data_IF_098603055675
#
_entry.id   IF_098603055675
#
_cell.length_a   1.000
_cell.length_b   1.000
_cell.length_c   1.000
_cell.angle_alpha   90.00
_cell.angle_beta   90.00
_cell.angle_gamma   90.00
#
_symmetry.space_group_name_H-M   'P 1'
#
loop_
_entity.id
_entity.type
_entity.pdbx_description
1 polymer ?
#
# COMPACT_ATOMS: atom_id res chain seq x y z
N UNK A 1 -8.60 -61.99 -28.38
CA UNK A 1 -9.67 -61.38 -27.22
C UNK A 1 -8.91 -59.79 -27.17
N UNK A 2 -9.87 -59.31 -27.14
CA UNK A 2 -9.44 -57.54 -26.76
C UNK A 2 -9.43 -57.02 -25.63
N UNK A 3 -8.48 -56.61 -25.21
CA UNK A 3 -8.26 -55.85 -23.95
C UNK A 3 -8.87 -53.77 -24.38
N UNK A 4 -9.50 -53.70 -23.51
CA UNK A 4 -9.98 -52.38 -23.03
C UNK A 4 -9.37 -51.73 -22.04
N UNK A 5 -8.32 -50.78 -22.48
CA UNK A 5 -7.73 -49.66 -21.39
C UNK A 5 -8.60 -48.76 -20.80
N UNK A 6 -8.86 -48.95 -19.90
CA UNK A 6 -9.54 -47.63 -18.69
C UNK A 6 -8.69 -46.99 -18.44
N UNK A 7 -8.77 -45.55 -18.96
CA UNK A 7 -7.51 -44.67 -18.67
C UNK A 7 -8.13 -44.16 -17.83
N UNK A 8 -8.43 -43.79 -16.25
CA UNK A 8 -8.90 -43.38 -14.77
C UNK A 8 -7.95 -41.57 -14.94
N UNK A 9 -8.71 -40.67 -15.54
CA UNK A 9 -8.35 -39.51 -15.36
C UNK A 9 -8.30 -39.01 -13.54
N UNK A 10 -6.90 -39.00 -12.77
CA UNK A 10 -6.80 -38.66 -11.67
C UNK A 10 -7.04 -36.88 -11.57
N UNK A 11 -8.34 -36.54 -11.40
CA UNK A 11 -8.51 -35.12 -11.08
C UNK A 11 -7.99 -35.06 -9.81
N UNK A 12 -6.67 -34.16 -9.75
CA UNK A 12 -6.06 -33.80 -8.37
C UNK A 12 -7.00 -32.33 -8.25
N UNK A 13 -8.05 -32.63 -7.35
CA UNK A 13 -8.64 -31.92 -6.35
C UNK A 13 -7.06 -30.75 -5.65
N UNK A 14 -6.78 -29.66 -6.05
CA UNK A 14 -6.28 -28.56 -5.46
C UNK A 14 -7.06 -28.68 -3.84
N UNK A 15 -6.73 -28.76 -3.09
CA UNK A 15 -6.74 -28.68 -1.46
C UNK A 15 -6.97 -26.99 -1.39
N UNK A 16 -8.08 -25.74 -1.28
CA UNK A 16 -7.93 -25.25 -0.97
C UNK A 16 -7.30 -25.06 0.58
N UNK A 17 -5.47 -24.39 0.33
CA UNK A 17 -5.07 -23.65 1.58
C UNK A 17 -6.13 -22.58 2.07
N UNK A 18 -5.92 -23.80 3.89
CA UNK A 18 -7.23 -22.75 4.81
C UNK A 18 -6.85 -21.75 5.31
N UNK A 19 -7.41 -20.59 4.73
CA UNK A 19 -6.98 -19.40 5.64
C UNK A 19 -6.97 -19.65 7.06
N UNK A 20 -5.85 -19.02 7.41
CA UNK A 20 -5.99 -18.81 9.11
C UNK A 20 -7.55 -18.11 9.19
N UNK A 21 -7.59 -18.70 10.58
CA UNK A 21 -9.01 -18.25 10.82
C UNK A 21 -9.66 -16.53 11.18
N UNK A 22 -10.18 -15.83 10.54
CA UNK A 22 -10.31 -14.09 10.53
C UNK A 22 -9.69 -13.73 9.61
N UNK A 23 -8.78 -14.51 8.94
CA UNK A 23 -8.08 -13.74 7.87
C UNK A 23 -8.66 -13.81 6.38
N UNK A 24 -8.32 -13.30 5.34
CA UNK A 24 -8.86 -13.73 3.94
C UNK A 24 -8.14 -14.89 3.13
N UNK A 25 -8.37 -15.71 2.56
CA UNK A 25 -7.91 -16.53 1.47
C UNK A 25 -7.02 -15.54 0.95
N UNK A 26 -5.25 -15.87 1.15
CA UNK A 26 -4.27 -15.05 0.47
C UNK A 26 -3.92 -15.35 -0.96
N UNK A 27 -4.91 -16.31 -1.94
CA UNK A 27 -4.89 -16.00 -3.32
C UNK A 27 -6.20 -14.76 -3.74
N UNK A 28 -6.98 -14.97 -2.63
CA UNK A 28 -8.21 -13.67 -3.10
C UNK A 28 -7.95 -12.34 -2.58
N UNK A 29 -6.24 -12.14 -2.01
CA UNK A 29 -6.17 -10.68 -1.27
C UNK A 29 -5.17 -10.62 -2.05
N UNK A 30 -4.26 -12.13 -2.81
CA UNK A 30 -3.23 -10.98 -3.91
C UNK A 30 -3.96 -10.81 -5.48
N UNK A 31 -4.69 -11.10 -5.49
CA UNK A 31 -5.31 -11.16 -6.70
C UNK A 31 -6.54 -9.57 -6.61
N UNK A 32 -7.23 -9.07 -5.59
CA UNK A 32 -7.58 -8.08 -5.09
C UNK A 32 -6.36 -6.97 -5.40
N UNK A 33 -5.40 -7.29 -4.68
CA UNK A 33 -4.12 -5.89 -4.29
C UNK A 33 -3.59 -5.83 -6.44
N UNK A 34 -3.46 -6.83 -6.75
CA UNK A 34 -2.85 -6.81 -8.44
C UNK A 34 -4.10 -6.09 -8.95
N UNK A 35 -5.50 -6.10 -8.39
CA UNK A 35 -6.76 -5.50 -9.51
C UNK A 35 -6.58 -4.34 -9.05
N UNK A 36 -5.79 -3.41 -8.11
CA UNK A 36 -6.41 -2.05 -7.45
C UNK A 36 -5.33 -1.34 -8.18
N UNK A 37 -6.53 0.13 -8.81
CA UNK A 37 -5.89 1.06 -9.45
C UNK A 37 -4.50 2.01 -9.14
N UNK A 38 -4.00 1.68 -7.73
CA UNK A 38 -2.70 2.41 -7.66
C UNK A 38 -1.59 1.60 -7.52
N UNK A 39 -1.56 -0.03 -7.56
CA UNK A 39 -0.61 -0.99 -7.83
C UNK A 39 -0.40 -1.16 -9.51
N UNK A 40 -1.85 -0.94 -9.63
CA UNK A 40 -1.90 -1.18 -11.81
C UNK A 40 -0.48 0.51 -12.53
N UNK A 41 -1.22 1.31 -12.00
CA UNK A 41 -0.28 2.56 -12.17
C UNK A 41 1.17 2.41 -11.41
N UNK A 42 1.32 1.88 -10.67
CA UNK A 42 3.08 1.22 -9.83
C UNK A 42 3.60 0.17 -11.12
N UNK A 43 2.46 -0.41 -11.29
CA UNK A 43 3.25 -1.39 -12.49
C UNK A 43 3.26 -0.68 -13.91
N UNK A 44 2.55 0.22 -14.33
CA UNK A 44 3.04 1.22 -15.07
C UNK A 44 3.97 2.11 -15.52
N UNK A 45 4.20 2.37 -14.28
CA UNK A 45 5.42 3.20 -14.28
C UNK A 45 6.92 2.39 -14.06
N UNK A 46 7.10 0.78 -14.17
CA UNK A 46 8.34 0.12 -14.27
C UNK A 46 8.23 0.35 -15.94
N UNK A 47 7.08 0.20 -16.89
CA UNK A 47 6.99 0.22 -18.02
C UNK A 47 7.75 1.95 -18.31
N UNK A 48 7.86 2.83 -17.75
CA UNK A 48 8.35 4.37 -17.97
C UNK A 48 9.86 4.05 -17.90
N UNK A 49 10.10 3.56 -16.56
CA UNK A 49 11.82 3.33 -16.07
C UNK A 49 12.28 2.51 -16.85
N UNK A 50 11.62 1.26 -17.86
CA UNK A 50 12.65 0.75 -18.46
C UNK A 50 12.27 1.10 -20.13
N UNK A 51 11.29 2.25 -20.22
CA UNK A 51 11.89 3.16 -21.91
C UNK A 51 12.79 4.06 -21.61
N UNK A 52 12.97 4.97 -20.14
CA UNK A 52 13.68 5.45 -19.81
C UNK A 52 15.05 5.23 -19.79
N UNK A 53 15.38 4.06 -19.73
CA UNK A 53 16.71 2.90 -19.38
C UNK A 53 16.97 3.13 -21.16
N UNK A 54 16.12 2.82 -22.14
CA UNK A 54 16.11 1.91 -23.01
C UNK A 54 16.67 3.84 -23.85
N UNK A 55 16.17 4.84 -24.10
CA UNK A 55 16.42 5.94 -23.95
C UNK A 55 17.70 6.26 -23.82
N UNK A 56 18.23 6.16 -22.15
CA UNK A 56 19.76 6.03 -22.18
C UNK A 56 20.74 5.76 -22.67
N UNK A 57 19.90 4.16 -23.01
CA UNK A 57 21.11 3.49 -23.48
C UNK A 57 21.56 3.76 -25.10
N UNK A 58 20.24 4.37 -25.64
CA UNK A 58 20.63 4.54 -26.90
C UNK A 58 21.31 6.41 -27.12
N UNK A 59 21.18 6.61 -26.17
CA UNK A 59 21.41 8.11 -26.15
C UNK A 59 21.23 9.66 -27.08
N UNK A 60 21.51 10.78 -27.04
CA UNK A 60 20.63 11.75 -27.00
C UNK A 60 20.90 12.17 -28.69
N UNK A 61 21.88 11.40 -29.54
CA UNK A 61 22.61 11.80 -30.28
C UNK A 61 21.83 11.37 -31.39
N UNK A 62 21.30 12.30 -32.18
CA UNK A 62 20.34 11.48 -33.68
C UNK A 62 21.33 12.44 -34.54
N UNK A 63 21.35 11.78 -35.43
CA UNK A 63 22.03 12.22 -36.92
C UNK A 63 21.33 13.24 -37.37
N UNK A 64 21.90 14.23 -37.46
CA UNK A 64 21.25 15.74 -38.44
C UNK A 64 21.55 15.93 -39.78
N UNK A 65 20.75 15.70 -41.14
CA UNK A 65 20.97 16.31 -42.15
C UNK A 65 20.74 17.56 -42.58
N UNK A 66 21.76 18.72 -42.84
CA UNK A 66 21.66 20.08 -43.45
C UNK A 66 21.90 20.28 -44.89
N UNK A 67 20.93 20.86 -45.41
CA UNK A 67 21.66 21.15 -46.73
C UNK A 67 21.21 22.69 -47.04
N UNK A 68 21.75 23.67 -48.15
CA UNK A 68 21.70 24.47 -48.62
C UNK A 68 21.61 24.34 -50.17
N UNK A 69 20.56 25.53 -50.75
CA UNK A 69 20.62 25.80 -51.73
C UNK A 69 20.99 27.43 -52.47
N UNK A 70 21.79 28.03 -52.37
CA UNK A 70 21.62 29.36 -52.79
C UNK A 70 21.97 29.59 -54.21
N UNK A 71 21.11 30.65 -54.81
CA UNK A 71 21.23 30.89 -56.24
C UNK A 71 21.86 32.77 -55.40
N UNK A 72 23.20 32.93 -56.36
CA UNK A 72 24.18 34.25 -56.40
C UNK A 72 24.15 34.75 -57.28
N UNK A 73 23.59 36.18 -57.65
CA UNK A 73 24.77 37.12 -59.08
C UNK A 73 25.83 37.46 -58.47
N UNK A 74 26.56 37.69 -59.27
CA UNK A 74 28.09 38.31 -58.95
C UNK A 74 28.16 39.23 -60.26
N UNK A 75 28.01 40.87 -59.72
CA UNK A 75 28.48 41.57 -60.40
C UNK A 75 29.23 41.44 -61.65
N UNK A 76 29.70 41.28 -62.75
CA UNK A 76 30.64 41.40 -63.80
C UNK A 76 31.04 39.88 -63.93
N UNK A 77 30.21 38.37 -63.35
CA UNK A 77 30.52 37.21 -63.77
C UNK A 77 29.20 36.55 -63.83
N UNK A 78 27.99 37.08 -63.63
CA UNK A 78 27.33 35.98 -63.63
C UNK A 78 26.28 35.56 -62.38
N UNK A 79 24.99 34.68 -62.78
CA UNK A 79 24.73 34.12 -62.23
C UNK A 79 24.95 32.46 -61.44
N UNK A 80 25.09 32.32 -60.56
CA UNK A 80 25.23 30.95 -60.07
C UNK A 80 24.25 30.36 -59.29
N UNK A 81 24.12 29.10 -59.12
CA UNK A 81 23.55 28.34 -58.21
C UNK A 81 24.32 27.14 -57.45
N UNK A 82 24.22 27.11 -56.31
CA UNK A 82 25.03 26.46 -55.56
C UNK A 82 24.05 25.68 -54.83
N UNK A 83 24.82 24.31 -53.86
CA UNK A 83 24.71 23.74 -53.23
C UNK A 83 25.07 22.79 -52.28
N UNK A 84 25.14 22.94 -50.85
CA UNK A 84 25.75 21.84 -50.25
C UNK A 84 24.74 20.93 -49.46
N UNK A 85 25.27 19.69 -48.87
CA UNK A 85 24.42 18.45 -48.32
C UNK A 85 25.32 18.11 -46.97
N UNK A 86 25.39 18.15 -45.83
CA UNK A 86 25.86 17.64 -44.94
C UNK A 86 25.33 16.82 -43.81
N UNK A 87 25.90 15.88 -43.86
CA UNK A 87 25.42 14.62 -42.43
C UNK A 87 26.32 14.66 -41.49
N UNK A 88 25.83 14.82 -40.33
CA UNK A 88 26.38 14.80 -39.50
C UNK A 88 26.16 14.45 -37.91
N UNK A 89 27.18 13.54 -36.85
CA UNK A 89 26.37 13.21 -35.69
C UNK A 89 27.19 13.31 -34.66
N UNK A 90 27.06 13.18 -33.18
CA UNK A 90 27.80 13.51 -32.36
C UNK A 90 27.55 12.32 -31.47
N UNK A 91 29.41 11.71 -31.55
CA UNK A 91 29.77 10.70 -30.67
C UNK A 91 29.71 11.01 -29.38
N UNK A 92 29.63 9.86 -28.65
CA UNK A 92 29.44 9.85 -27.59
C UNK A 92 30.78 9.49 -26.50
N UNK A 93 31.11 10.45 -25.57
CA UNK A 93 32.07 10.01 -24.91
C UNK A 93 32.33 8.61 -24.11
N UNK A 94 32.94 7.85 -23.99
CA UNK A 94 32.75 5.99 -23.64
C UNK A 94 32.57 6.41 -21.70
N UNK A 95 32.74 7.56 -21.15
CA UNK A 95 32.38 7.63 -19.62
C UNK A 95 31.39 8.22 -19.51
N UNK A 96 30.90 9.02 -20.43
CA UNK A 96 29.28 9.30 -20.72
C UNK A 96 27.86 8.05 -20.49
N UNK A 97 28.45 7.14 -21.39
CA UNK A 97 27.53 6.50 -21.91
C UNK A 97 27.08 4.81 -20.93
N UNK A 98 28.22 5.08 -19.74
CA UNK A 98 28.79 4.16 -18.92
C UNK A 98 27.87 4.35 -18.01
N UNK A 99 27.68 5.74 -17.50
CA UNK A 99 26.72 6.44 -16.40
C UNK A 99 25.36 6.75 -16.72
N UNK A 100 25.18 6.70 -18.03
CA UNK A 100 23.73 6.97 -18.49
C UNK A 100 23.12 5.61 -18.46
N UNK A 101 24.07 4.41 -19.14
CA UNK A 101 23.54 2.93 -18.55
C UNK A 101 23.37 2.76 -16.50
N UNK A 102 23.99 2.81 -16.35
CA UNK A 102 23.83 2.99 -14.62
C UNK A 102 22.55 3.86 -14.13
N UNK A 103 22.48 5.22 -14.50
CA UNK A 103 21.34 5.82 -14.20
C UNK A 103 20.08 5.14 -14.53
N UNK A 104 19.97 4.76 -15.85
CA UNK A 104 19.03 3.97 -16.32
C UNK A 104 18.35 2.77 -15.24
N UNK A 105 19.72 2.05 -15.50
CA UNK A 105 19.40 0.61 -14.22
C UNK A 105 18.98 0.80 -12.72
N UNK A 106 19.22 1.67 -11.91
CA UNK A 106 18.63 2.28 -10.67
C UNK A 106 17.22 2.99 -11.18
N UNK A 107 17.09 3.67 -12.32
CA UNK A 107 15.77 4.19 -12.35
C UNK A 107 14.53 3.13 -12.60
N UNK A 108 15.25 1.98 -13.16
CA UNK A 108 14.20 0.69 -13.01
C UNK A 108 13.88 0.18 -11.73
N UNK A 109 15.47 -0.05 -10.96
CA UNK A 109 15.28 -0.47 -9.46
C UNK A 109 14.68 0.39 -8.48
N UNK A 110 14.80 1.42 -8.71
CA UNK A 110 13.98 2.46 -7.93
C UNK A 110 12.35 2.36 -8.35
N UNK A 111 12.01 1.91 -9.42
CA UNK A 111 10.67 1.99 -9.90
C UNK A 111 9.89 0.30 -9.62
N UNK A 112 10.81 -0.67 -9.40
CA UNK A 112 10.34 -2.02 -8.87
C UNK A 112 10.11 -1.74 -7.48
N UNK A 113 10.26 -1.53 -6.64
CA UNK A 113 10.40 -1.26 -5.16
C UNK A 113 9.25 -0.54 -4.73
N UNK A 114 9.38 0.65 -5.95
CA UNK A 114 7.89 1.03 -5.72
C UNK A 114 7.02 0.77 -6.31
N UNK A 115 6.40 -0.12 -6.78
CA UNK A 115 5.65 -1.12 -7.45
C UNK A 115 5.11 -1.84 -6.32
N UNK A 116 6.62 -2.43 -5.92
CA UNK A 116 6.29 -3.38 -4.43
C UNK A 116 5.90 -2.56 -2.98
N UNK A 117 6.08 -1.29 -2.90
CA UNK A 117 5.78 -0.97 -1.84
C UNK A 117 3.91 -0.30 -2.30
N UNK A 118 3.67 0.03 -3.51
CA UNK A 118 2.28 0.34 -3.61
C UNK A 118 1.50 -0.90 -3.31
N UNK A 119 1.74 -2.28 -3.47
CA UNK A 119 1.03 -3.28 -3.31
C UNK A 119 1.01 -3.72 -1.68
N UNK A 120 1.94 -3.39 -0.96
CA UNK A 120 2.25 -3.20 0.61
C UNK A 120 1.28 -2.43 1.27
N UNK A 121 1.10 -0.89 0.32
CA UNK A 121 0.21 -0.05 1.25
C UNK A 121 -1.26 -0.29 0.88
N UNK A 122 -1.74 -1.03 -0.21
CA UNK A 122 -2.52 -1.62 -0.82
C UNK A 122 -3.26 -2.57 0.22
N UNK A 123 -2.28 -3.48 0.45
CA UNK A 123 -2.41 -4.41 1.39
C UNK A 123 -2.86 -3.74 2.81
N UNK A 124 -2.19 -3.03 3.58
CA UNK A 124 -2.46 -1.74 4.88
C UNK A 124 -3.53 -1.27 4.31
N UNK A 125 -4.31 -0.86 3.25
CA UNK A 125 -5.77 -0.28 2.95
C UNK A 125 -6.88 -1.72 3.16
N UNK A 126 -6.38 -2.57 2.77
CA UNK A 126 -7.10 -3.88 3.14
C UNK A 126 -6.95 -4.24 4.35
N UNK A 127 -6.17 -4.58 4.90
CA UNK A 127 -6.46 -4.72 6.93
C UNK A 127 -7.15 -4.09 7.35
N UNK A 128 -6.74 -2.30 7.15
CA UNK A 128 -8.01 -1.05 7.87
C UNK A 128 -8.47 -2.06 7.63
N UNK A 129 -9.52 -1.50 6.22
CA UNK A 129 -11.03 -1.70 5.60
C UNK A 129 -11.98 -3.52 6.43
N UNK A 130 -10.83 -4.10 6.20
CA UNK A 130 -11.00 -5.54 6.62
C UNK A 130 -11.41 -5.38 8.49
N UNK A 131 -10.70 -4.94 9.05
CA UNK A 131 -10.91 -4.97 10.64
C UNK A 131 -11.85 -4.48 11.07
N UNK A 132 -11.89 -2.84 10.10
CA UNK A 132 -12.75 -2.12 10.29
C UNK A 132 -14.19 -2.76 10.30
N UNK A 133 -14.76 -3.75 9.37
CA UNK A 133 -15.62 -4.26 8.92
C UNK A 133 -15.99 -5.13 10.28
N UNK A 134 -15.01 -6.22 10.22
CA UNK A 134 -15.31 -7.37 11.66
C UNK A 134 -15.41 -6.47 12.91
N UNK A 135 -14.76 -5.26 13.36
CA UNK A 135 -15.01 -5.19 14.46
C UNK A 135 -15.95 -4.50 14.53
N UNK A 136 -17.24 -3.26 13.74
CA UNK A 136 -17.99 -2.64 13.44
C UNK A 136 -19.25 -3.92 13.69
N UNK A 137 -18.87 -5.17 12.94
CA UNK A 137 -19.54 -6.29 12.96
C UNK A 137 -19.86 -6.95 14.48
N UNK A 138 -18.75 -6.92 14.84
CA UNK A 138 -18.95 -7.62 16.08
C UNK A 138 -19.50 -6.63 17.66
N UNK A 139 -19.27 -5.75 17.07
CA UNK A 139 -20.21 -4.45 18.25
C UNK A 139 -20.95 -4.74 17.68
N UNK A 140 -21.71 -4.97 16.76
CA UNK A 140 -23.18 -4.96 16.31
C UNK A 140 -24.12 -5.93 16.71
N UNK A 141 -23.14 -7.39 17.11
CA UNK A 141 -23.66 -9.09 17.30
C UNK A 141 -23.70 -8.50 18.86
N UNK A 142 -23.00 -8.18 19.66
CA UNK A 142 -22.89 -7.62 21.66
C UNK A 142 -24.28 -6.86 21.87
N UNK A 143 -24.35 -5.61 20.57
CA UNK A 143 -25.72 -4.70 21.14
C UNK A 143 -26.97 -5.10 21.21
N UNK A 144 -26.84 -6.24 19.91
CA UNK A 144 -28.02 -6.84 19.64
C UNK A 144 -28.50 -7.89 20.68
N UNK A 145 -27.47 -8.92 21.39
CA UNK A 145 -27.82 -9.55 22.43
C UNK A 145 -28.12 -9.22 23.68
N UNK A 146 -27.20 -7.55 23.66
CA UNK A 146 -27.74 -7.11 24.75
C UNK A 146 -29.61 -7.06 24.64
N UNK A 147 -29.82 -5.85 23.72
CA UNK A 147 -31.20 -5.61 23.18
C UNK A 147 -31.89 -7.41 23.48
N UNK A 148 -31.74 -8.44 22.93
CA UNK A 148 -32.47 -9.71 23.44
C UNK A 148 -32.52 -9.77 25.31
N UNK A 149 -31.28 -10.19 25.39
CA UNK A 149 -31.24 -9.71 27.32
C UNK A 149 -32.06 -8.80 28.14
N UNK A 150 -32.65 -7.51 26.87
CA UNK A 150 -33.16 -6.27 27.96
C UNK A 150 -34.52 -6.95 27.66
N UNK A 151 -35.16 -7.43 26.21
CA UNK A 151 -36.41 -7.09 26.24
C UNK A 151 -36.79 -8.82 27.17
N UNK A 152 -36.24 -9.51 27.41
CA UNK A 152 -36.37 -10.87 27.75
C UNK A 152 -36.64 -10.43 29.66
N UNK A 153 -36.22 -9.13 29.91
CA UNK A 153 -36.48 -8.60 31.12
C UNK A 153 -37.41 -7.85 31.16
N UNK A 154 -37.54 -6.70 30.44
CA UNK A 154 -38.94 -6.40 30.14
C UNK A 154 -39.75 -7.08 30.35
N UNK A 155 -40.20 -8.24 29.32
CA UNK A 155 -41.39 -8.80 29.73
C UNK A 155 -41.74 -9.85 30.70
N UNK A 156 -40.28 -9.83 32.00
CA UNK A 156 -40.54 -10.98 33.09
C UNK A 156 -40.68 -9.57 34.13
N UNK A 157 -40.36 -8.47 33.73
CA UNK A 157 -40.96 -7.23 34.87
C UNK A 157 -42.38 -6.85 34.97
N UNK A 158 -42.69 -6.84 33.29
CA UNK A 158 -44.11 -6.43 32.99
C UNK A 158 -45.56 -7.05 33.27
N UNK A 159 -44.76 -9.11 33.25
CA UNK A 159 -45.85 -9.74 33.83
C UNK A 159 -45.44 -9.79 35.67
N UNK A 160 -44.68 -9.38 36.41
CA UNK A 160 -44.75 -9.16 37.62
C UNK A 160 -45.47 -8.40 37.92
N UNK A 161 -45.66 -6.78 37.29
CA UNK A 161 -46.40 -5.63 37.62
C UNK A 161 -47.92 -6.54 37.50
N UNK A 162 -48.22 -7.08 35.96
CA UNK A 162 -49.55 -7.88 36.42
C UNK A 162 -50.05 -8.35 37.47
N UNK A 163 -49.13 -9.07 37.85
CA UNK A 163 -49.17 -9.80 39.19
C UNK A 163 -49.34 -9.13 40.46
N UNK A 164 -48.95 -7.50 40.07
CA UNK A 164 -48.83 -6.72 41.61
C UNK A 164 -48.07 -7.05 42.43
N UNK A 165 -46.79 -7.52 42.05
CA UNK A 165 -45.54 -8.12 42.17
C UNK A 165 -44.30 -6.93 42.03
N UNK A 166 -44.60 -6.11 40.62
CA UNK A 166 -43.48 -5.26 41.30
C UNK A 166 -44.20 -3.86 40.34
N UNK A 167 -43.81 -2.99 40.79
CA UNK A 167 -44.35 -1.15 40.74
C UNK A 167 -44.36 -1.19 38.89
N UNK A 168 -45.24 0.01 38.63
CA UNK A 168 -45.30 0.30 37.47
C UNK A 168 -43.89 1.04 37.15
N UNK A 169 -43.11 1.53 38.09
CA UNK A 169 -42.29 2.14 37.93
C UNK A 169 -40.82 1.07 37.12
N UNK A 170 -40.72 0.07 37.79
CA UNK A 170 -39.93 -1.13 37.05
C UNK A 170 -40.17 -1.52 35.46
N UNK A 171 -40.96 -1.73 35.54
CA UNK A 171 -41.26 -1.66 34.01
C UNK A 171 -40.89 -0.69 33.12
N UNK A 172 -41.20 0.54 33.31
CA UNK A 172 -40.79 1.80 33.09
C UNK A 172 -39.36 1.84 32.84
N UNK A 173 -38.49 1.62 33.82
CA UNK A 173 -36.90 1.44 33.65
C UNK A 173 -36.19 0.59 33.02
N UNK A 174 -37.18 -0.75 32.87
CA UNK A 174 -36.63 -1.69 32.37
C UNK A 174 -37.28 -1.13 30.54
N UNK A 175 -38.00 -0.67 30.38
CA UNK A 175 -38.19 -0.23 28.83
C UNK A 175 -37.15 0.59 28.70
N UNK A 176 -36.89 1.81 29.64
CA UNK A 176 -36.18 2.70 28.95
C UNK A 176 -34.85 2.13 28.83
N UNK A 177 -34.30 1.57 29.47
CA UNK A 177 -33.19 0.39 29.31
C UNK A 177 -32.85 -0.42 27.93
N UNK A 178 -33.91 -1.21 27.61
CA UNK A 178 -34.46 -1.70 26.44
C UNK A 178 -34.26 -0.40 24.89
N UNK A 179 -34.68 0.96 25.41
CA UNK A 179 -34.69 1.91 24.22
C UNK A 179 -33.45 2.44 24.17
N UNK A 180 -32.53 2.08 25.11
CA UNK A 180 -30.90 2.64 24.73
C UNK A 180 -30.34 1.77 24.00
N UNK A 181 -30.74 0.23 24.48
CA UNK A 181 -29.46 -1.00 24.00
C UNK A 181 -30.25 -0.91 22.60
N UNK A 182 -31.47 -0.42 22.18
CA UNK A 182 -31.94 -0.44 20.61
C UNK A 182 -31.20 0.49 19.85
N UNK A 183 -31.13 1.65 21.13
CA UNK A 183 -30.36 2.79 20.04
C UNK A 183 -28.97 2.51 19.79
N UNK A 184 -28.63 1.72 20.27
CA UNK A 184 -26.84 1.20 20.36
C UNK A 184 -26.98 0.28 19.22
N UNK A 185 -27.77 -0.72 19.06
CA UNK A 185 -27.74 -1.95 18.25
C UNK A 185 -27.67 -1.11 16.61
N UNK A 186 -28.53 -0.19 16.32
CA UNK A 186 -29.31 0.41 15.53
C UNK A 186 -27.52 1.10 15.04
N UNK A 187 -27.15 1.70 15.38
CA UNK A 187 -25.51 2.45 15.85
C UNK A 187 -24.65 1.75 15.11
N UNK A 188 -24.56 0.68 15.90
CA UNK A 188 -23.19 -0.07 15.44
C UNK A 188 -23.82 -0.78 14.22
N UNK A 189 -25.09 -1.45 14.15
CA UNK A 189 -25.25 -1.96 12.50
C UNK A 189 -24.74 -0.93 11.69
N UNK A 190 -25.62 0.18 11.49
CA UNK A 190 -25.44 1.43 10.68
C UNK A 190 -23.36 1.93 10.33
N UNK A 191 -22.39 1.19 11.78
CA UNK A 191 -21.05 1.22 11.49
C UNK A 191 -20.41 0.24 10.75
N UNK A 192 -20.98 -0.92 11.09
CA UNK A 192 -20.75 -2.40 10.08
C UNK A 192 -21.16 -2.17 8.86
N UNK A 193 -22.61 -1.82 8.10
CA UNK A 193 -23.26 -1.36 6.85
C UNK A 193 -22.56 -0.19 6.35
N UNK A 194 -21.84 0.24 6.99
CA UNK A 194 -20.71 1.39 6.38
C UNK A 194 -19.36 0.98 5.90
N UNK A 195 -19.33 0.34 7.20
CA UNK A 195 -17.55 -0.07 6.99
C UNK A 195 -17.17 -0.95 5.90
N UNK A 196 -18.70 -2.27 5.35
CA UNK A 196 -19.21 -3.39 4.53
C UNK A 196 -18.65 -2.23 3.45
N UNK A 197 -19.57 -1.23 3.16
CA UNK A 197 -19.22 -0.45 2.08
C UNK A 197 -18.70 0.22 1.38
N UNK A 198 -17.34 0.82 2.66
CA UNK A 198 -15.97 1.38 1.90
C UNK A 198 -15.26 0.19 1.76
N UNK A 199 -15.24 -1.03 2.09
CA UNK A 199 -14.54 -2.20 1.71
C UNK A 199 -14.94 -2.61 0.32
N UNK A 200 -16.26 -2.85 -0.11
CA UNK A 200 -16.15 -3.21 -1.57
C UNK A 200 -15.98 -2.51 -2.95
N UNK A 201 -16.29 -0.73 -1.92
CA UNK A 201 -15.96 -0.31 -3.25
C UNK A 201 -14.84 0.10 -3.76
N UNK A 202 -13.74 -0.18 -2.10
CA UNK A 202 -12.44 -0.21 -2.71
C UNK A 202 -11.92 -1.51 -3.49
N UNK A 203 -12.00 -2.77 -3.12
CA UNK A 203 -12.01 -4.17 -3.64
C UNK A 203 -13.20 -4.57 -4.14
N UNK A 204 -13.74 -4.39 -5.30
CA UNK A 204 -14.82 -4.81 -5.47
C UNK A 204 -14.55 -6.64 -6.04
N UNK A 205 -13.56 -6.85 -6.65
CA UNK A 205 -13.03 -8.12 -6.82
C UNK A 205 -13.18 -8.95 -5.56
N UNK A 206 -12.92 -8.57 -4.69
CA UNK A 206 -12.98 -9.45 -3.42
C UNK A 206 -14.29 -10.32 -3.03
N UNK A 207 -14.62 -10.92 -3.30
CA UNK A 207 -15.39 -11.87 -2.51
C UNK A 207 -15.77 -12.10 -1.37
N UNK A 208 -16.98 -11.30 -0.48
CA UNK A 208 -16.91 -10.93 0.71
C UNK A 208 -17.91 -11.88 1.04
N UNK A 209 -18.20 -12.53 2.74
CA UNK A 209 -19.43 -13.83 2.78
C UNK A 209 -20.26 -12.34 3.02
N UNK A 210 -21.49 -13.12 3.17
CA UNK A 210 -22.70 -11.87 3.66
C UNK A 210 -22.63 -11.49 5.03
N UNK A 211 -21.86 -12.24 5.72
CA UNK A 211 -22.33 -11.89 7.33
C UNK A 211 -20.62 -11.99 7.70
N UNK A 212 -20.23 -11.29 8.08
CA UNK A 212 -18.82 -11.24 9.22
C UNK A 212 -18.60 -12.44 9.60
N UNK A 213 -17.37 -12.70 9.56
CA UNK A 213 -16.34 -13.94 10.18
C UNK A 213 -16.61 -13.63 11.58
N UNK A 214 -16.74 -14.86 12.70
CA UNK A 214 -15.97 -14.31 13.86
C UNK A 214 -14.89 -14.08 14.33
N UNK A 215 -13.99 -13.40 15.56
CA UNK A 215 -13.05 -12.76 15.24
C UNK A 215 -12.49 -13.70 16.23
N UNK A 216 -11.29 -14.16 15.70
CA UNK A 216 -9.83 -15.29 15.88
C UNK A 216 -9.82 -14.52 17.12
N UNK A 217 -9.12 -15.55 18.66
CA UNK A 217 -8.20 -15.24 19.63
C UNK A 217 -6.92 -14.25 19.06
N UNK A 218 -6.23 -13.25 19.60
CA UNK A 218 -5.17 -12.52 19.35
C UNK A 218 -4.33 -13.43 20.24
N UNK A 219 -3.19 -13.94 19.23
CA UNK A 219 -2.07 -14.83 19.55
C UNK A 219 -0.73 -13.79 19.06
N UNK A 220 0.54 -14.37 19.90
CA UNK A 220 1.57 -13.96 19.32
C UNK A 220 1.85 -14.64 17.93
N UNK A 221 2.79 -14.16 16.89
CA UNK A 221 3.37 -14.74 16.14
C UNK A 221 4.34 -15.55 16.46
N UNK A 222 4.57 -16.84 15.64
CA UNK A 222 6.04 -17.26 15.71
C UNK A 222 7.22 -16.79 15.52
N UNK A 223 8.15 -16.89 16.57
CA UNK A 223 9.05 -15.81 16.66
C UNK A 223 9.09 -14.19 17.51
N UNK A 224 7.87 -14.05 17.77
CA UNK A 224 8.01 -12.76 18.75
C UNK A 224 7.77 -11.90 17.76
N UNK A 225 7.16 -10.65 18.60
CA UNK A 225 6.84 -9.24 17.63
C UNK A 225 7.90 -8.81 17.36
N UNK A 226 9.18 -8.44 18.02
CA UNK A 226 10.64 -8.56 17.57
C UNK A 226 11.10 -8.78 16.64
N UNK A 227 11.30 -9.98 16.08
CA UNK A 227 11.77 -10.63 15.49
C UNK A 227 11.06 -10.32 13.56
N UNK A 228 9.62 -10.12 13.95
CA UNK A 228 8.62 -9.22 12.59
C UNK A 228 9.19 -7.86 12.43
N UNK A 229 9.58 -6.97 13.82
CA UNK A 229 10.06 -5.74 13.83
C UNK A 229 11.57 -5.47 13.06
N UNK A 230 11.98 -6.28 13.41
CA UNK A 230 13.55 -6.20 12.36
C UNK A 230 13.18 -6.85 11.29
N UNK A 231 12.30 -7.73 10.79
CA UNK A 231 12.32 -7.93 9.14
C UNK A 231 11.45 -6.36 8.21
N UNK A 232 10.55 -6.05 8.90
CA UNK A 232 10.21 -4.75 8.38
C UNK A 232 11.16 -3.79 7.73
N UNK A 233 12.37 -3.57 8.50
CA UNK A 233 13.21 -2.71 8.31
C UNK A 233 14.37 -3.43 7.49
N UNK A 234 14.61 -5.24 7.43
CA UNK A 234 15.79 -5.52 6.49
C UNK A 234 14.74 -5.67 4.87
N UNK A 235 13.33 -5.89 5.00
CA UNK A 235 12.57 -6.26 3.65
C UNK A 235 11.64 -4.59 3.31
N UNK A 236 12.06 -3.44 3.57
CA UNK A 236 11.73 -2.38 3.82
C UNK A 236 11.79 -2.10 2.13
N UNK A 237 10.64 -1.64 0.43
CA UNK A 237 11.21 -1.72 -0.02
C UNK A 237 10.85 -0.07 -0.85
N UNK A 238 10.88 0.89 0.69
CA UNK A 238 10.72 1.97 0.75
C UNK A 238 11.97 2.66 0.65
N UNK A 239 13.14 1.66 1.40
CA UNK A 239 14.38 2.53 1.77
C UNK A 239 15.38 1.59 0.76
N UNK A 240 14.70 -0.08 0.07
CA UNK A 240 15.31 0.29 -1.28
C UNK A 240 15.10 1.23 -2.16
N UNK A 241 13.85 1.97 -2.47
CA UNK A 241 12.95 2.42 -3.39
C UNK A 241 14.08 3.69 -2.94
N UNK A 242 14.67 4.62 -2.37
CA UNK A 242 14.82 5.47 -1.68
C UNK A 242 16.75 5.57 -1.99
N UNK A 243 16.87 4.34 -1.44
CA UNK A 243 18.65 4.28 -2.02
C UNK A 243 19.14 3.95 -3.37
N UNK A 244 17.73 3.16 -4.26
CA UNK A 244 17.84 3.43 -6.01
C UNK A 244 17.91 4.66 -6.15
N UNK A 245 17.19 5.68 -5.75
CA UNK A 245 16.74 7.03 -6.53
C UNK A 245 17.62 7.73 -5.96
N UNK A 246 18.57 7.86 -4.93
CA UNK A 246 19.80 8.19 -4.73
C UNK A 246 21.22 7.92 -5.31
N UNK A 247 21.40 6.27 -5.52
CA UNK A 247 22.50 6.02 -6.51
C UNK A 247 21.93 6.60 -7.92
N UNK A 248 21.06 6.81 -8.17
CA UNK A 248 20.49 7.05 -9.90
C UNK A 248 21.36 8.85 -9.95
N UNK A 249 20.67 9.43 -8.97
CA UNK A 249 21.04 10.58 -8.76
C UNK A 249 22.11 11.26 -8.95
N UNK A 250 22.84 10.51 -7.92
CA UNK A 250 25.02 10.18 -8.01
C UNK A 250 24.97 10.27 -9.21
N UNK A 251 24.66 9.47 -10.12
CA UNK A 251 25.30 8.99 -11.47
C UNK A 251 24.51 9.70 -12.13
N UNK A 252 23.51 10.42 -12.16
CA UNK A 252 23.06 11.64 -13.29
C UNK A 252 23.93 12.50 -12.76
N UNK A 253 24.44 13.24 -11.40
CA UNK A 253 25.20 14.02 -11.08
C UNK A 253 27.02 13.87 -11.28
N UNK A 254 27.28 13.02 -11.43
CA UNK A 254 28.39 12.49 -12.33
C UNK A 254 28.52 12.85 -13.58
N UNK A 255 27.17 12.36 -14.43
CA UNK A 255 27.11 12.50 -16.03
C UNK A 255 27.19 13.81 -16.41
N UNK A 256 26.40 14.47 -15.46
CA UNK A 256 26.23 16.26 -16.11
C UNK A 256 27.63 16.82 -15.43
N UNK A 257 28.07 16.12 -14.56
CA UNK A 257 29.77 17.24 -14.01
C UNK A 257 30.45 16.67 -16.02
N UNK A 258 30.69 15.58 -16.06
CA UNK A 258 31.52 15.12 -17.36
C UNK A 258 30.88 15.96 -18.52
N UNK A 259 29.63 16.45 -18.70
CA UNK A 259 28.53 16.75 -19.83
C UNK A 259 29.59 18.61 -19.68
N UNK A 260 30.33 18.65 -19.12
CA UNK A 260 31.31 20.23 -18.97
C UNK A 260 31.66 20.07 -20.43
N UNK A 261 32.84 19.41 -20.86
CA UNK A 261 33.00 18.59 -21.71
C UNK A 261 32.18 18.47 -22.94
N UNK A 262 32.03 18.92 -24.03
CA UNK A 262 30.71 18.59 -25.19
C UNK A 262 31.14 17.37 -25.72
N UNK A 263 30.36 16.66 -26.15
CA UNK A 263 30.17 15.29 -27.30
C UNK A 263 30.81 16.14 -28.36
N UNK A 264 32.19 15.40 -29.12
CA UNK A 264 32.23 16.00 -30.23
C UNK A 264 30.98 15.78 -31.62
N UNK A 265 30.89 16.76 -32.64
CA UNK A 265 30.22 15.92 -33.49
C UNK A 265 31.28 16.22 -34.99
N UNK A 266 30.76 14.63 -35.56
CA UNK A 266 31.97 14.11 -36.83
C UNK A 266 30.39 13.99 -37.79
N UNK A 267 31.05 15.05 -39.14
CA UNK A 267 30.14 15.20 -40.68
C UNK A 267 30.64 14.98 -41.51
N UNK A 268 30.45 14.61 -42.49
CA UNK A 268 30.61 14.55 -44.23
C UNK A 268 29.51 15.39 -44.76
N UNK A 269 30.58 16.50 -45.57
CA UNK A 269 29.66 17.65 -46.17
C UNK A 269 30.10 17.82 -47.32
N UNK A 270 28.97 17.39 -48.83
CA UNK A 270 29.39 17.36 -50.07
C UNK A 270 28.95 18.93 -50.63
N UNK A 271 29.59 19.38 -51.16
CA UNK A 271 29.31 21.24 -52.07
C UNK A 271 29.79 20.82 -53.72
N UNK A 272 29.03 21.56 -53.77
CA UNK A 272 28.97 22.11 -55.48
C UNK A 272 28.44 23.74 -55.48
N UNK A 273 29.94 24.06 -56.00
CA UNK A 273 29.90 25.49 -56.51
C UNK A 273 30.12 25.88 -57.70
N UNK A 274 29.77 27.32 -58.09
CA UNK A 274 30.00 28.17 -59.18
C UNK A 274 28.94 27.15 -60.24
N UNK A 275 27.83 26.78 -60.65
CA UNK A 275 27.40 26.13 -61.34
C UNK A 275 27.47 24.92 -61.39
N UNK A 276 28.39 23.98 -60.76
CA UNK A 276 29.51 22.70 -60.48
C UNK A 276 30.63 22.99 -61.04
N UNK A 277 31.07 24.05 -61.57
CA UNK A 277 32.33 24.03 -61.71
C UNK A 277 33.41 23.33 -60.88
N UNK A 278 32.66 23.97 -59.25
CA UNK A 278 33.94 23.30 -58.29
C UNK A 278 32.87 22.48 -57.49
N UNK A 279 33.69 21.57 -56.92
CA UNK A 279 32.66 20.17 -56.32
C UNK A 279 33.85 19.56 -55.67
N UNK A 280 33.24 19.39 -54.37
CA UNK A 280 34.28 18.86 -53.06
C UNK A 280 33.15 18.02 -52.07
N UNK A 281 33.59 17.22 -50.87
CA UNK A 281 33.58 16.60 -50.14
C UNK A 281 34.85 16.35 -48.97
N UNK A 282 34.23 17.19 -48.03
CA UNK A 282 35.02 17.43 -46.66
C UNK A 282 34.60 16.91 -45.22
N UNK A 283 35.43 16.76 -44.35
CA UNK A 283 35.22 16.47 -42.95
C UNK A 283 34.93 17.35 -42.26
N UNK A 284 33.50 17.69 -41.40
CA UNK A 284 32.99 18.88 -40.36
C UNK A 284 33.12 18.07 -39.29
N UNK A 285 34.22 18.92 -38.25
CA UNK A 285 34.02 18.43 -36.98
C UNK A 285 33.12 20.33 -36.18
N UNK A 286 32.53 19.73 -35.12
CA UNK A 286 32.45 20.85 -34.29
C UNK A 286 31.99 20.55 -32.87
N UNK A 287 32.20 21.13 -31.91
CA UNK A 287 31.95 21.18 -30.46
C UNK A 287 32.27 21.83 -29.60
N UNK A 288 30.98 22.39 -29.13
CA UNK A 288 30.74 23.24 -28.37
C UNK A 288 31.06 23.75 -26.84
N UNK A 289 32.39 24.57 -26.44
CA UNK A 289 32.78 24.84 -25.49
C UNK A 289 31.99 25.54 -24.36
N UNK A 290 32.24 24.81 -23.34
CA UNK A 290 31.12 24.77 -22.23
C UNK A 290 31.43 26.15 -21.25
N UNK A 291 30.05 26.99 -20.94
CA UNK A 291 30.04 28.05 -20.06
C UNK A 291 29.91 27.67 -19.15
N UNK A 292 28.86 28.87 -18.82
CA UNK A 292 28.41 29.51 -16.62
C UNK A 292 27.16 28.22 -16.82
N UNK A 293 26.70 27.84 -17.88
CA UNK A 293 25.39 27.09 -18.10
C UNK A 293 25.51 25.77 -17.52
N UNK A 294 26.39 25.37 -18.15
CA UNK A 294 26.91 23.65 -18.26
C UNK A 294 27.51 23.24 -16.27
N UNK A 295 28.21 24.56 -16.21
CA UNK A 295 28.32 24.79 -14.56
C UNK A 295 27.08 25.16 -13.61
N UNK A 296 26.45 25.72 -13.68
CA UNK A 296 25.49 25.86 -12.79
C UNK A 296 24.66 24.48 -12.69
N UNK A 297 24.11 23.86 -13.96
CA UNK A 297 23.96 22.48 -14.47
C UNK A 297 24.63 21.39 -13.65
N UNK A 298 25.74 21.37 -12.81
CA UNK A 298 26.24 20.40 -12.37
C UNK A 298 26.50 20.48 -11.33
N UNK A 299 26.34 22.33 -10.70
CA UNK A 299 26.50 22.55 -9.26
C UNK A 299 25.00 21.76 -9.03
N UNK A 300 23.69 22.37 -9.79
CA UNK A 300 21.94 22.00 -9.35
C UNK A 300 22.40 20.31 -9.23
N UNK A 301 22.72 19.65 -10.29
CA UNK A 301 22.49 18.30 -10.05
C UNK A 301 23.68 17.37 -8.71
N UNK A 302 24.56 18.59 -8.05
CA UNK A 302 25.51 17.82 -7.17
C UNK A 302 24.44 18.21 -5.81
N UNK A 303 23.40 19.70 -6.00
CA UNK A 303 22.60 19.89 -4.60
C UNK A 303 21.32 18.53 -4.92
N UNK A 304 21.15 18.16 -6.27
CA UNK A 304 19.77 17.33 -6.08
C UNK A 304 20.43 15.83 -5.19
N UNK A 305 21.68 15.59 -5.68
CA UNK A 305 21.70 14.29 -5.46
C UNK A 305 22.10 14.12 -3.56
N UNK A 306 22.96 15.51 -2.95
CA UNK A 306 22.87 15.67 -1.82
C UNK A 306 21.44 15.82 -1.34
N UNK A 307 20.40 16.32 -1.99
CA UNK A 307 19.18 16.34 -1.46
C UNK A 307 18.12 15.06 -1.00
N UNK A 308 18.91 14.03 -2.07
CA UNK A 308 18.16 12.13 -2.32
C UNK A 308 19.25 12.37 -1.51
N UNK A 309 20.18 12.01 -0.61
CA UNK A 309 21.01 11.04 0.69
C UNK A 309 20.19 11.59 1.74
N UNK A 310 19.95 12.96 1.76
CA UNK A 310 19.02 13.71 2.97
C UNK A 310 17.70 12.93 3.43
N UNK A 311 16.84 12.66 1.80
CA UNK A 311 15.91 11.78 1.95
C UNK A 311 15.96 10.70 2.02
N UNK A 312 16.79 10.32 1.57
CA UNK A 312 17.19 8.36 2.32
C UNK A 312 17.59 8.33 3.39
N UNK A 313 18.33 9.33 4.23
CA UNK A 313 18.57 9.15 5.74
C UNK A 313 16.86 9.06 6.38
N UNK A 314 15.96 10.64 6.14
CA UNK A 314 14.91 10.29 6.12
C UNK A 314 14.00 9.15 6.31
N UNK A 315 13.81 8.51 5.25
CA UNK A 315 13.02 7.49 5.03
C UNK A 315 13.31 6.46 5.99
N UNK A 316 14.93 6.28 6.51
CA UNK A 316 15.48 5.00 6.94
C UNK A 316 14.85 5.68 8.94
N UNK A 317 14.87 6.80 9.12
CA UNK A 317 14.07 7.30 9.93
C UNK A 317 12.81 6.74 10.11
N UNK A 318 11.67 7.27 9.27
CA UNK A 318 10.51 6.78 9.17
C UNK A 318 9.92 5.55 9.11
N UNK A 319 10.88 4.77 8.42
CA UNK A 319 10.77 3.51 8.49
C UNK A 319 11.38 2.53 10.05
N UNK A 320 12.24 2.98 10.52
CA UNK A 320 12.75 2.42 12.02
C UNK A 320 11.24 3.17 13.25
N UNK A 321 10.96 4.20 12.87
CA UNK A 321 10.05 4.77 13.95
C UNK A 321 8.42 4.25 13.29
N UNK A 322 7.92 3.32 12.39
CA UNK A 322 7.17 2.69 12.27
C UNK A 322 6.99 1.44 12.36
N UNK A 323 8.41 0.64 12.56
CA UNK A 323 8.36 -0.62 12.42
C UNK A 323 8.25 -0.71 14.45
N UNK A 324 9.02 0.14 15.27
CA UNK A 324 9.18 0.35 16.61
C UNK A 324 7.77 0.60 17.04
N UNK A 325 6.73 1.63 16.12
CA UNK A 325 5.62 1.76 16.69
C UNK A 325 4.58 0.56 16.73
N UNK A 326 4.88 -0.41 15.38
CA UNK A 326 3.98 -1.07 14.94
C UNK A 326 3.99 -2.41 16.13
N UNK A 327 5.55 -2.70 16.95
CA UNK A 327 6.01 -3.51 17.68
C UNK A 327 5.52 -2.96 18.52
N UNK A 328 5.55 -1.75 19.63
CA UNK A 328 4.66 -1.14 20.58
C UNK A 328 2.97 -1.48 20.35
N UNK A 329 2.32 -1.04 19.54
CA UNK A 329 1.34 -1.21 18.90
C UNK A 329 1.02 -2.88 18.99
N UNK A 330 1.67 -3.59 18.87
CA UNK A 330 1.20 -5.07 18.62
C UNK A 330 1.10 -5.81 20.26
N UNK A 331 2.07 -4.68 20.64
CA UNK A 331 2.62 -5.56 22.14
C UNK A 331 1.54 -5.34 22.81
N UNK A 332 1.06 -3.76 22.96
CA UNK A 332 0.18 -3.11 24.11
C UNK A 332 -1.45 -3.27 23.88
N UNK A 333 -1.49 -3.71 22.60
CA UNK A 333 -2.50 -4.17 21.87
C UNK A 333 -3.10 -5.61 22.64
N UNK A 334 -2.20 -6.48 22.41
CA UNK A 334 -2.05 -7.73 22.78
C UNK A 334 -2.81 -8.08 24.50
N UNK A 335 -1.71 -7.28 24.89
CA UNK A 335 -1.98 -7.13 26.59
C UNK A 335 -2.90 -6.11 26.86
N UNK A 336 -3.37 -5.30 26.00
CA UNK A 336 -4.87 -4.17 26.38
C UNK A 336 -6.03 -5.58 25.94
N UNK A 337 -6.31 -6.05 25.05
CA UNK A 337 -7.00 -7.32 25.20
C UNK A 337 -7.01 -8.21 26.08
N UNK A 338 -6.00 -8.71 26.77
CA UNK A 338 -5.82 -10.01 27.58
C UNK A 338 -6.55 -9.31 28.91
N UNK A 339 -6.00 -7.78 29.42
CA UNK A 339 -6.48 -7.37 30.47
C UNK A 339 -8.20 -6.76 30.25
N UNK A 340 -8.73 -6.81 28.90
CA UNK A 340 -10.40 -6.46 29.11
C UNK A 340 -10.86 -7.79 28.81
N UNK A 341 -10.50 -8.95 28.33
CA UNK A 341 -11.12 -10.60 28.40
C UNK A 341 -10.81 -10.74 30.07
N UNK A 342 -10.35 -10.71 31.14
CA UNK A 342 -10.21 -10.92 32.01
C UNK A 342 -11.06 -10.13 32.97
N UNK A 343 -11.31 -8.96 32.89
CA UNK A 343 -12.25 -8.07 33.32
C UNK A 343 -13.90 -7.97 32.76
N UNK A 344 -13.88 -8.69 31.54
CA UNK A 344 -14.95 -9.25 31.31
C UNK A 344 -15.08 -10.46 32.03
N UNK A 345 -14.79 -11.73 32.11
CA UNK A 345 -15.01 -12.89 32.71
C UNK A 345 -15.53 -12.67 34.24
N UNK A 346 -14.66 -11.86 34.59
CA UNK A 346 -15.36 -10.93 35.99
C UNK A 346 -17.07 -10.64 36.66
N UNK A 347 -17.37 -9.93 35.25
CA UNK A 347 -18.49 -8.96 34.73
C UNK A 347 -19.58 -9.99 34.60
N UNK A 348 -18.99 -11.28 33.95
CA UNK A 348 -20.22 -12.61 33.55
C UNK A 348 -20.40 -12.48 34.84
N UNK A 349 -19.54 -13.13 35.53
CA UNK A 349 -19.70 -13.96 36.88
C UNK A 349 -20.41 -12.76 38.16
N UNK A 350 -20.15 -11.90 37.96
CA UNK A 350 -21.02 -11.22 38.73
C UNK A 350 -22.57 -10.69 38.51
N UNK A 351 -22.98 -10.40 37.04
CA UNK A 351 -24.28 -10.14 36.49
C UNK A 351 -24.76 -11.73 36.68
N UNK A 352 -24.33 -12.75 36.76
CA UNK A 352 -25.41 -14.03 36.86
C UNK A 352 -25.47 -14.38 38.30
N UNK A 353 -24.37 -13.80 39.50
CA UNK A 353 -25.04 -13.75 40.85
C UNK A 353 -26.00 -12.54 41.00
N UNK A 354 -26.38 -11.55 40.39
CA UNK A 354 -26.93 -10.34 40.67
C UNK A 354 -28.61 -10.88 40.01
N UNK A 355 -28.70 -11.31 38.53
CA UNK A 355 -29.81 -11.89 38.00
C UNK A 355 -29.98 -12.90 39.15
N UNK A 356 -29.15 -13.99 39.49
CA UNK A 356 -30.16 -14.83 40.71
C UNK A 356 -30.44 -14.22 41.67
N UNK A 357 -30.20 -13.04 42.54
CA UNK A 357 -30.21 -12.48 43.55
C UNK A 357 -31.67 -11.46 43.21
N UNK A 358 -31.59 -11.35 41.91
CA UNK A 358 -33.45 -10.52 41.55
C UNK A 358 -33.98 -11.30 41.66
N UNK A 359 -34.23 -12.50 41.04
CA UNK A 359 -34.76 -13.77 40.91
C UNK A 359 -35.38 -14.31 42.82
N UNK A 360 -34.51 -14.26 43.44
CA UNK A 360 -34.91 -14.38 44.74
C UNK A 360 -35.50 -13.13 45.14
N UNK A 361 -35.30 -11.81 44.79
CA UNK A 361 -35.82 -10.63 46.09
C UNK A 361 -35.12 -10.13 46.83
N UNK A 362 -33.19 -10.49 46.87
CA UNK A 362 -32.65 -10.03 47.71
C UNK A 362 -31.74 -8.99 46.93
N UNK A 363 -32.02 -8.25 45.51
CA UNK A 363 -31.35 -7.65 44.85
C UNK A 363 -32.30 -6.56 43.71
N UNK A 364 -32.17 -5.35 44.27
CA UNK A 364 -33.67 -4.52 43.19
C UNK A 364 -33.17 -4.64 41.99
N UNK A 365 -34.30 -4.12 41.23
CA UNK A 365 -34.39 -4.03 39.78
C UNK A 365 -32.87 -3.12 39.37
N UNK A 366 -32.82 -1.65 39.69
CA UNK A 366 -32.21 -1.25 39.66
C UNK A 366 -30.61 -1.35 39.69
N UNK A 367 -30.09 -2.14 40.31
CA UNK A 367 -28.96 -2.76 40.80
C UNK A 367 -28.83 -3.79 39.71
N UNK A 368 -29.50 -4.71 39.09
CA UNK A 368 -29.86 -5.74 38.11
C UNK A 368 -29.50 -4.87 36.63
N UNK A 369 -30.22 -3.81 36.42
CA UNK A 369 -29.84 -3.04 35.02
C UNK A 369 -28.71 -2.66 34.90
N UNK A 370 -28.16 -1.77 36.22
CA UNK A 370 -26.12 -1.33 36.37
C UNK A 370 -25.66 -2.75 36.19
N UNK A 371 -26.13 -3.96 36.66
CA UNK A 371 -24.50 -5.04 36.32
C UNK A 371 -25.10 -5.88 34.88
N UNK A 372 -26.01 -5.45 34.32
CA UNK A 372 -26.19 -5.60 32.71
C UNK A 372 -25.51 -4.72 31.91
N UNK A 373 -25.53 -3.67 32.42
CA UNK A 373 -24.64 -2.22 31.59
C UNK A 373 -23.09 -2.38 31.39
N UNK A 374 -22.83 -2.50 32.69
CA UNK A 374 -21.64 -2.97 33.22
C UNK A 374 -20.76 -4.26 32.24
N UNK A 375 -21.56 -5.09 32.10
CA UNK A 375 -21.45 -6.11 31.84
C UNK A 375 -21.95 -6.14 29.94
N UNK A 376 -22.25 -5.48 29.64
CA UNK A 376 -22.58 -5.19 27.86
C UNK A 376 -21.29 -4.20 28.02
N UNK A 377 -21.41 -3.30 28.62
CA UNK A 377 -19.87 -2.31 28.14
C UNK A 377 -18.24 -3.02 28.15
N UNK A 378 -18.79 -4.10 28.94
CA UNK A 378 -17.62 -4.79 28.85
C UNK A 378 -17.47 -5.99 27.81
N UNK A 379 -18.41 -6.78 27.33
CA UNK A 379 -18.74 -7.04 26.41
C UNK A 379 -17.96 -6.38 24.83
N UNK A 380 -18.25 -4.91 24.82
CA UNK A 380 -18.41 -4.05 24.18
C UNK A 380 -16.87 -3.57 23.71
N UNK A 381 -15.93 -3.50 25.26
CA UNK A 381 -14.76 -3.27 25.29
C UNK A 381 -14.02 -4.34 25.13
N UNK A 382 -14.10 -5.76 24.95
CA UNK A 382 -13.53 -6.77 24.43
C UNK A 382 -13.36 -7.05 23.21
N UNK A 383 -15.26 -6.79 22.55
CA UNK A 383 -14.48 -6.66 21.15
C UNK A 383 -13.91 -6.01 20.34
N UNK A 384 -13.92 -4.56 21.14
CA UNK A 384 -13.19 -3.52 20.52
C UNK A 384 -11.70 -3.82 20.43
N UNK A 385 -10.98 -4.33 22.00
CA UNK A 385 -9.50 -4.47 22.01
C UNK A 385 -9.17 -5.51 21.07
N UNK A 386 -9.98 -6.64 21.43
CA UNK A 386 -9.87 -8.31 20.13
C UNK A 386 -9.64 -7.56 19.07
N UNK A 387 -10.33 -6.47 18.43
CA UNK A 387 -10.19 -6.05 17.05
C UNK A 387 -8.84 -5.54 16.76
N UNK A 388 -8.80 -4.40 17.56
CA UNK A 388 -7.11 -3.76 17.74
C UNK A 388 -6.06 -4.30 17.70
N UNK A 389 -6.28 -5.79 18.83
CA UNK A 389 -5.32 -6.02 18.80
C UNK A 389 -4.90 -6.87 17.15
N UNK A 390 -5.90 -7.83 16.80
CA UNK A 390 -5.84 -8.66 15.74
C UNK A 390 -5.32 -7.75 14.35
N UNK A 391 -5.89 -6.13 14.28
CA UNK A 391 -5.72 -5.59 13.34
C UNK A 391 -4.44 -5.28 13.58
N UNK A 392 -3.34 -4.70 14.54
CA UNK A 392 -2.00 -4.26 14.84
C UNK A 392 -0.91 -4.97 14.46
N UNK A 393 -1.34 -6.73 15.11
CA UNK A 393 -0.76 -7.89 14.99
C UNK A 393 -0.27 -8.55 13.51
N UNK A 394 -1.99 -7.90 12.80
CA UNK A 394 -1.95 -8.48 11.19
C UNK A 394 -1.38 -7.59 10.55
N UNK A 395 -1.15 -6.17 10.63
CA UNK A 395 -0.75 -5.10 10.43
C UNK A 395 0.89 -5.35 10.70
N UNK A 396 1.82 -6.19 11.63
CA UNK A 396 2.73 -6.10 11.45
C UNK A 396 3.26 -7.09 11.01
N UNK A 397 2.61 -8.48 10.60
CA UNK A 397 2.70 -9.25 9.64
C UNK A 397 2.52 -9.20 8.51
N UNK A 398 2.05 -7.93 8.01
CA UNK A 398 2.35 -7.49 6.47
C UNK A 398 2.98 -6.60 6.42
N UNK A 399 3.73 -5.79 7.11
CA UNK A 399 4.86 -5.25 7.57
C UNK A 399 6.49 -5.63 7.22
N UNK A 400 6.45 -6.71 7.40
CA UNK A 400 7.79 -7.60 7.80
C UNK A 400 7.31 -8.67 7.01
N UNK A 401 6.53 -8.58 5.81
CA UNK A 401 6.16 -9.28 4.66
C UNK A 401 5.72 -11.11 4.95
N UNK A 402 5.60 -11.61 5.75
CA UNK A 402 4.97 -12.41 6.44
C UNK A 402 3.84 -12.93 6.63
N UNK A 403 2.68 -12.14 5.77
CA UNK A 403 1.35 -12.14 4.84
C UNK A 403 0.95 -11.21 4.00
N UNK A 404 0.30 -12.28 2.92
CA UNK A 404 -0.05 -11.97 1.82
C UNK A 404 0.60 -11.13 0.76
N UNK A 405 1.83 -10.88 1.02
CA UNK A 405 3.33 -10.16 0.01
C UNK A 405 4.35 -10.78 0.18
N UNK A 406 4.13 -12.45 0.78
CA UNK A 406 5.61 -12.30 0.89
C UNK A 406 5.78 -12.87 -0.45
N UNK A 407 7.60 -13.24 -0.62
CA UNK A 407 8.19 -13.43 -1.84
C UNK A 407 7.72 -15.03 -1.43
N UNK A 408 7.35 -15.69 -3.15
CA UNK A 408 7.25 -17.10 -3.12
C UNK A 408 8.74 -17.43 -3.99
#
# INVERSE_FOLDING_TARGET
MKMHHLIAMLLVASAPVLAEPGLLPEPAVREALDAHPSVEAAKARIGVAKAEERALKAGPHEVTVSGSYIRRSVDREGEYDEYDATLSRAVRLPGKARLDRKAGAFGVAASENRFEDARHQTALLLNELWWDWLGASAETAVDLQSVSNLQQSLDGVKRRVTLRDAAPLEADQAEAALGTARLAAAQSKGRADFARTRLIAQFPSLALPDLAVELSLPQQPPGGFALLRDQVIARSHEIGAAEAEAARLGVVSERVRRDRIADPSVGLRVFSERNGAERGAGLVLSMPIGGGQRRAQADKSSAEASAALAELAAVRFDVQEMADGDLSRAEAGLSAWRRSREGLDAQVAAVLKMRRGYQLGAIDLADLLLAERQTHDAFRSEAITRTEAMRAITRLRIDSHNLWIGDE
#
